data_IF_811829055118
#
_entry.id   IF_811829055118
#
_cell.length_a   1.000
_cell.length_b   1.000
_cell.length_c   1.000
_cell.angle_alpha   90.00
_cell.angle_beta   90.00
_cell.angle_gamma   90.00
#
_symmetry.space_group_name_H-M   'P 1'
#
loop_
_entity.id
_entity.type
_entity.pdbx_description
1 polymer ?
2 water ?
#
# COMPACT_ATOMS: atom_id res chain seq x y z
N UNK A 4 4.24 -10.63 -7.31
CA UNK A 4 2.93 -10.22 -7.80
C UNK A 4 2.09 -9.51 -6.72
N UNK A 5 2.01 -10.06 -5.51
CA UNK A 5 1.30 -9.40 -4.41
C UNK A 5 2.25 -8.86 -3.34
N UNK A 6 2.65 -7.61 -3.49
CA UNK A 6 3.55 -6.96 -2.55
C UNK A 6 2.79 -6.32 -1.39
N UNK A 7 3.23 -6.61 -0.18
CA UNK A 7 2.61 -6.02 1.00
C UNK A 7 3.65 -5.54 2.02
N UNK A 8 3.19 -4.65 2.90
CA UNK A 8 3.99 -4.18 4.02
C UNK A 8 3.40 -4.69 5.33
N UNK A 9 4.25 -5.22 6.20
CA UNK A 9 3.81 -5.70 7.49
C UNK A 9 4.70 -5.14 8.59
N UNK A 10 4.08 -4.82 9.71
CA UNK A 10 4.74 -4.26 10.87
C UNK A 10 4.48 -5.14 12.09
N UNK A 11 5.52 -5.46 12.83
CA UNK A 11 5.35 -6.28 14.02
C UNK A 11 6.64 -6.69 14.71
N UNK A 12 6.52 -7.67 15.58
CA UNK A 12 7.65 -8.11 16.39
C UNK A 12 8.09 -9.51 16.00
N UNK A 13 9.40 -9.74 16.05
CA UNK A 13 9.92 -11.07 15.77
C UNK A 13 9.51 -12.03 16.88
N UNK A 14 8.94 -13.16 16.50
CA UNK A 14 8.56 -14.18 17.47
C UNK A 14 9.81 -14.87 18.01
N UNK A 15 10.85 -14.93 17.18
CA UNK A 15 12.05 -15.68 17.52
C UNK A 15 13.27 -15.05 16.86
N UNK A 16 14.46 -15.38 17.36
CA UNK A 16 15.71 -14.94 16.72
C UNK A 16 15.73 -15.44 15.28
N UNK A 17 16.27 -14.65 14.36
CA UNK A 17 16.35 -15.05 12.95
C UNK A 17 17.25 -16.27 12.77
N UNK A 18 16.87 -17.16 11.86
CA UNK A 18 17.68 -18.35 11.60
C UNK A 18 18.39 -18.21 10.26
N UNK A 19 19.71 -18.15 10.31
CA UNK A 19 20.52 -17.97 9.11
C UNK A 19 20.97 -19.33 8.54
N UNK A 20 20.74 -19.53 7.24
CA UNK A 20 21.18 -20.74 6.57
C UNK A 20 21.73 -20.35 5.20
N UNK A 21 22.24 -21.32 4.46
CA UNK A 21 22.81 -21.03 3.16
C UNK A 21 22.37 -22.05 2.13
N UNK A 22 22.28 -21.61 0.88
CA UNK A 22 21.96 -22.52 -0.21
C UNK A 22 23.24 -23.16 -0.77
N UNK A 23 23.08 -24.24 -1.55
CA UNK A 23 24.22 -24.90 -2.19
C UNK A 23 25.19 -23.94 -2.87
N UNK A 24 24.68 -22.82 -3.39
CA UNK A 24 25.53 -21.86 -4.09
C UNK A 24 26.22 -20.92 -3.11
N UNK A 25 25.86 -21.00 -1.83
CA UNK A 25 26.47 -20.14 -0.83
C UNK A 25 25.73 -18.84 -0.57
N UNK A 26 24.52 -18.72 -1.13
CA UNK A 26 23.67 -17.54 -0.86
C UNK A 26 23.09 -17.59 0.54
N UNK A 27 23.25 -16.51 1.30
CA UNK A 27 22.65 -16.42 2.63
C UNK A 27 21.13 -16.23 2.55
N UNK A 28 20.42 -16.81 3.51
CA UNK A 28 18.97 -16.64 3.64
C UNK A 28 18.58 -16.71 5.10
N UNK A 29 17.90 -15.67 5.59
CA UNK A 29 17.50 -15.58 6.99
C UNK A 29 15.99 -15.70 7.11
N UNK A 30 15.55 -16.54 8.04
CA UNK A 30 14.12 -16.72 8.27
C UNK A 30 13.76 -16.30 9.68
N UNK A 31 12.67 -15.55 9.78
CA UNK A 31 12.12 -15.17 11.07
C UNK A 31 10.61 -15.05 10.93
N UNK A 32 9.92 -15.11 12.06
CA UNK A 32 8.47 -15.03 12.06
C UNK A 32 8.06 -13.71 12.71
N UNK A 33 7.21 -12.96 12.01
CA UNK A 33 6.72 -11.69 12.54
C UNK A 33 5.30 -11.85 13.09
N UNK A 34 5.06 -11.27 14.25
CA UNK A 34 3.70 -11.19 14.80
C UNK A 34 3.21 -9.76 14.71
N UNK A 35 2.12 -9.57 13.97
CA UNK A 35 1.49 -8.27 13.81
C UNK A 35 0.17 -8.25 14.56
N UNK A 36 0.08 -7.42 15.59
CA UNK A 36 -1.11 -7.36 16.44
C UNK A 36 -1.93 -6.10 16.22
N UNK A 37 -3.17 -6.27 15.71
CA UNK A 37 -4.05 -5.13 15.42
C UNK A 37 -4.60 -4.54 16.71
N UNK A 49 -6.20 -5.59 22.21
CA UNK A 49 -5.50 -6.40 21.21
C UNK A 49 -6.43 -7.43 20.59
N UNK A 50 -6.36 -7.57 19.27
CA UNK A 50 -7.11 -8.60 18.57
C UNK A 50 -6.20 -9.77 18.28
N UNK A 51 -6.67 -10.71 17.46
CA UNK A 51 -5.83 -11.82 17.03
C UNK A 51 -4.59 -11.31 16.29
N UNK A 52 -3.48 -12.04 16.40
CA UNK A 52 -2.26 -11.62 15.75
C UNK A 52 -2.15 -12.26 14.38
N UNK A 53 -1.66 -11.49 13.42
CA UNK A 53 -1.30 -12.02 12.12
C UNK A 53 0.14 -12.51 12.24
N UNK A 54 0.36 -13.79 11.96
CA UNK A 54 1.69 -14.39 11.98
C UNK A 54 2.18 -14.68 10.56
N UNK A 55 3.36 -14.17 10.22
CA UNK A 55 3.94 -14.45 8.90
C UNK A 55 5.41 -14.89 9.00
N UNK A 56 5.74 -15.96 8.29
CA UNK A 56 7.14 -16.39 8.20
C UNK A 56 7.84 -15.58 7.11
N UNK A 57 8.91 -14.90 7.49
CA UNK A 57 9.64 -14.06 6.54
C UNK A 57 11.00 -14.66 6.18
N UNK A 58 11.40 -14.51 4.93
CA UNK A 58 12.76 -14.85 4.55
C UNK A 58 13.41 -13.74 3.72
N UNK A 59 14.62 -13.37 4.12
CA UNK A 59 15.38 -12.35 3.43
C UNK A 59 16.69 -12.96 2.93
N UNK A 60 17.13 -12.52 1.76
CA UNK A 60 18.28 -13.10 1.08
C UNK A 60 19.49 -12.18 1.00
N UNK A 61 20.67 -12.78 0.87
CA UNK A 61 21.90 -12.05 0.57
C UNK A 61 22.46 -11.27 1.74
N UNK A 62 23.03 -10.11 1.44
CA UNK A 62 23.65 -9.28 2.46
C UNK A 62 22.66 -8.96 3.58
N UNK A 63 21.43 -8.61 3.20
CA UNK A 63 20.40 -8.29 4.20
C UNK A 63 20.16 -9.45 5.16
N UNK A 64 20.20 -10.67 4.65
CA UNK A 64 20.04 -11.85 5.49
C UNK A 64 21.06 -11.86 6.62
N UNK A 65 22.29 -11.44 6.28
CA UNK A 65 23.37 -11.42 7.24
C UNK A 65 23.26 -10.24 8.19
N UNK A 66 22.97 -9.06 7.64
CA UNK A 66 22.67 -7.88 8.45
C UNK A 66 21.52 -8.16 9.45
N UNK A 67 20.51 -8.90 9.00
CA UNK A 67 19.41 -9.28 9.86
C UNK A 67 19.88 -10.17 11.03
N UNK A 68 20.63 -11.21 10.69
CA UNK A 68 21.16 -12.14 11.69
C UNK A 68 22.01 -11.43 12.72
N UNK A 69 22.72 -10.39 12.29
CA UNK A 69 23.55 -9.61 13.20
C UNK A 69 22.81 -8.52 13.98
N UNK A 70 21.69 -8.03 13.44
CA UNK A 70 21.02 -6.86 14.03
C UNK A 70 19.77 -7.19 14.85
N UNK A 71 19.01 -8.17 14.42
CA UNK A 71 17.69 -8.43 14.99
C UNK A 71 17.64 -9.63 15.94
N UNK A 72 16.78 -9.53 16.95
CA UNK A 72 16.49 -10.67 17.81
C UNK A 72 15.02 -10.64 18.21
N UNK A 73 14.54 -11.77 18.72
CA UNK A 73 13.13 -11.90 19.05
C UNK A 73 12.68 -10.77 19.95
N UNK A 74 11.45 -10.30 19.73
CA UNK A 74 10.94 -9.19 20.50
C UNK A 74 11.08 -7.86 19.78
N UNK A 75 12.10 -7.74 18.93
CA UNK A 75 12.32 -6.48 18.22
C UNK A 75 11.24 -6.16 17.20
N UNK A 76 10.96 -4.87 17.05
CA UNK A 76 9.91 -4.40 16.15
C UNK A 76 10.50 -4.11 14.77
N UNK A 77 9.85 -4.62 13.73
CA UNK A 77 10.33 -4.41 12.37
C UNK A 77 9.22 -3.98 11.43
N UNK A 78 9.62 -3.35 10.32
CA UNK A 78 8.74 -3.12 9.20
C UNK A 78 9.32 -3.82 7.98
N UNK A 79 8.51 -4.65 7.34
CA UNK A 79 8.96 -5.48 6.24
C UNK A 79 8.06 -5.30 5.03
N UNK A 80 8.68 -5.15 3.86
CA UNK A 80 7.93 -5.14 2.61
C UNK A 80 8.40 -6.30 1.76
N UNK A 81 7.46 -7.00 1.13
CA UNK A 81 7.82 -8.13 0.28
C UNK A 81 6.64 -8.79 -0.38
N UNK A 82 6.90 -9.93 -1.00
CA UNK A 82 5.90 -10.60 -1.81
C UNK A 82 5.19 -11.69 -1.01
N UNK A 83 3.86 -11.58 -0.92
CA UNK A 83 3.08 -12.57 -0.17
C UNK A 83 2.92 -13.85 -0.98
N UNK A 84 3.33 -14.97 -0.41
CA UNK A 84 3.23 -16.25 -1.09
C UNK A 84 2.50 -17.28 -0.23
N UNK A 85 1.98 -18.30 -0.89
CA UNK A 85 1.30 -19.40 -0.24
C UNK A 85 1.90 -20.71 -0.73
N UNK A 86 2.02 -21.70 0.17
CA UNK A 86 2.64 -22.98 -0.18
C UNK A 86 2.03 -24.18 0.57
N UNK A 87 2.15 -25.36 -0.05
CA UNK A 87 1.63 -26.61 0.52
C UNK A 87 0.14 -26.55 0.84
N UNK A 96 -1.81 -28.77 5.69
CA UNK A 96 -2.31 -27.90 4.62
C UNK A 96 -1.28 -26.86 4.18
N UNK A 97 -1.71 -25.60 4.09
CA UNK A 97 -0.88 -24.54 3.53
C UNK A 97 -0.51 -23.45 4.52
N UNK A 98 0.59 -22.76 4.25
CA UNK A 98 1.02 -21.64 5.08
C UNK A 98 1.40 -20.45 4.21
N UNK A 99 1.17 -19.25 4.73
CA UNK A 99 1.50 -18.03 4.00
C UNK A 99 2.87 -17.51 4.41
N UNK A 100 3.66 -17.14 3.40
CA UNK A 100 5.04 -16.72 3.61
C UNK A 100 5.30 -15.36 2.95
N UNK A 101 6.19 -14.60 3.55
CA UNK A 101 6.61 -13.34 2.97
C UNK A 101 8.04 -13.43 2.43
N UNK A 102 8.18 -13.27 1.12
CA UNK A 102 9.49 -13.12 0.50
C UNK A 102 9.94 -11.68 0.55
N UNK A 103 10.77 -11.36 1.54
CA UNK A 103 11.16 -9.99 1.85
C UNK A 103 12.03 -9.28 0.80
N UNK A 104 11.59 -8.11 0.38
CA UNK A 104 12.41 -7.27 -0.48
C UNK A 104 13.13 -6.22 0.36
N UNK A 105 12.54 -5.85 1.49
CA UNK A 105 13.11 -4.81 2.34
C UNK A 105 12.69 -5.00 3.78
N UNK A 106 13.64 -4.90 4.69
CA UNK A 106 13.34 -5.00 6.11
C UNK A 106 14.04 -3.89 6.88
N UNK A 107 13.32 -3.28 7.82
CA UNK A 107 13.90 -2.21 8.63
C UNK A 107 13.66 -2.43 10.10
N UNK A 108 14.61 -1.98 10.92
CA UNK A 108 14.41 -1.93 12.37
C UNK A 108 13.60 -0.68 12.69
N UNK A 109 12.41 -0.88 13.24
CA UNK A 109 11.51 0.23 13.51
C UNK A 109 12.00 1.13 14.62
N UNK A 110 11.83 2.44 14.42
CA UNK A 110 12.24 3.43 15.41
C UNK A 110 11.06 3.94 16.24
N UNK A 111 9.94 3.22 16.21
CA UNK A 111 8.76 3.61 16.97
C UNK A 111 9.01 3.74 18.47
N UNK A 112 9.65 2.72 19.04
CA UNK A 112 9.98 2.74 20.47
C UNK A 112 11.37 2.19 20.68
N UNK A 113 12.28 2.59 19.79
CA UNK A 113 13.67 2.14 19.85
C UNK A 113 14.52 3.13 19.08
N UNK A 114 15.79 3.20 19.46
CA UNK A 114 16.75 3.98 18.71
C UNK A 114 17.75 3.01 18.11
N UNK A 115 18.47 3.46 17.10
CA UNK A 115 19.40 2.59 16.41
C UNK A 115 20.71 3.31 16.16
N UNK A 116 21.81 2.56 16.29
CA UNK A 116 23.09 3.03 15.80
C UNK A 116 23.35 2.28 14.49
N UNK A 117 23.37 3.03 13.39
CA UNK A 117 23.40 2.44 12.06
C UNK A 117 24.78 2.51 11.41
N UNK A 118 25.25 1.39 10.86
CA UNK A 118 26.56 1.33 10.20
C UNK A 118 26.48 0.71 8.81
N UNK A 119 26.97 1.43 7.81
CA UNK A 119 26.93 0.99 6.41
C UNK A 119 27.58 -0.38 6.12
N UNK A 120 27.26 -0.91 4.94
CA UNK A 120 27.67 -2.24 4.48
C UNK A 120 27.54 -3.32 5.55
N UNK B 1 -9.61 9.19 9.54
CA UNK B 1 -9.94 7.80 9.84
C UNK B 1 -10.64 7.05 8.71
N UNK B 2 -10.76 7.67 7.54
CA UNK B 2 -11.32 6.97 6.37
C UNK B 2 -10.90 7.63 5.04
N UNK B 3 -10.80 6.81 4.00
CA UNK B 3 -10.47 7.31 2.67
C UNK B 3 -9.03 7.78 2.56
N UNK B 4 -8.19 7.36 3.50
CA UNK B 4 -6.78 7.70 3.47
C UNK B 4 -6.03 6.86 2.42
N UNK B 5 -4.92 7.41 1.92
CA UNK B 5 -4.11 6.74 0.92
C UNK B 5 -2.82 6.28 1.59
N UNK B 6 -2.78 5.02 2.00
CA UNK B 6 -1.61 4.53 2.71
C UNK B 6 -0.59 3.95 1.74
N UNK B 7 0.67 4.31 1.95
CA UNK B 7 1.74 3.90 1.04
C UNK B 7 3.04 3.59 1.75
N UNK B 8 3.88 2.80 1.09
CA UNK B 8 5.19 2.46 1.61
C UNK B 8 6.23 3.04 0.66
N UNK B 9 7.22 3.74 1.21
CA UNK B 9 8.32 4.24 0.40
C UNK B 9 9.65 3.79 1.00
N UNK B 10 10.60 3.49 0.13
CA UNK B 10 11.93 3.03 0.51
C UNK B 10 12.92 3.92 -0.20
N UNK B 11 13.89 4.46 0.54
CA UNK B 11 14.91 5.29 -0.07
C UNK B 11 15.89 5.87 0.93
N UNK B 12 16.65 6.88 0.50
CA UNK B 12 17.66 7.50 1.35
C UNK B 12 17.23 8.91 1.75
N UNK B 13 17.56 9.30 2.97
CA UNK B 13 17.36 10.68 3.40
C UNK B 13 18.17 11.68 2.56
N UNK B 14 17.50 12.73 2.11
CA UNK B 14 18.16 13.76 1.31
C UNK B 14 18.89 14.72 2.24
N UNK B 15 18.49 14.72 3.50
CA UNK B 15 18.97 15.70 4.46
C UNK B 15 18.88 15.12 5.87
N UNK B 16 19.45 15.81 6.85
CA UNK B 16 19.31 15.40 8.24
C UNK B 16 17.88 15.72 8.68
N UNK B 17 17.30 14.86 9.53
CA UNK B 17 15.95 15.13 10.00
C UNK B 17 15.93 16.48 10.74
N UNK B 18 14.85 17.22 10.59
CA UNK B 18 14.66 18.50 11.27
C UNK B 18 13.66 18.28 12.39
N UNK B 19 14.12 18.41 13.63
CA UNK B 19 13.26 18.21 14.79
C UNK B 19 12.61 19.53 15.27
N UNK B 20 11.29 19.54 15.35
CA UNK B 20 10.55 20.68 15.87
C UNK B 20 9.50 20.22 16.87
N UNK B 21 8.75 21.17 17.43
CA UNK B 21 7.71 20.84 18.38
C UNK B 21 6.41 21.59 18.11
N UNK B 22 5.30 20.93 18.42
CA UNK B 22 3.99 21.57 18.34
C UNK B 22 3.73 22.35 19.61
N UNK B 23 2.72 23.24 19.58
CA UNK B 23 2.37 24.07 20.74
C UNK B 23 2.11 23.23 22.00
N UNK B 24 1.66 21.99 21.84
CA UNK B 24 1.39 21.14 22.99
C UNK B 24 2.68 20.45 23.46
N UNK B 25 3.75 20.61 22.70
CA UNK B 25 5.04 20.04 23.08
C UNK B 25 5.35 18.68 22.46
N UNK B 26 4.52 18.24 21.52
CA UNK B 26 4.79 17.00 20.80
C UNK B 26 5.90 17.20 19.79
N UNK B 27 6.84 16.25 19.75
CA UNK B 27 7.92 16.30 18.77
C UNK B 27 7.43 15.92 17.37
N UNK B 28 8.07 16.50 16.36
CA UNK B 28 7.79 16.19 14.97
C UNK B 28 9.06 16.36 14.17
N UNK B 29 9.46 15.30 13.47
CA UNK B 29 10.65 15.34 12.64
C UNK B 29 10.32 15.29 11.16
N UNK B 30 10.85 16.24 10.41
CA UNK B 30 10.69 16.30 8.95
C UNK B 30 11.97 15.87 8.27
N UNK B 31 11.82 15.10 7.20
CA UNK B 31 12.95 14.76 6.34
C UNK B 31 12.41 14.33 4.98
N UNK B 32 13.21 14.56 3.95
CA UNK B 32 12.80 14.19 2.61
C UNK B 32 13.46 12.85 2.25
N UNK B 33 12.70 11.97 1.61
CA UNK B 33 13.23 10.69 1.17
C UNK B 33 13.40 10.67 -0.35
N UNK B 34 14.54 10.15 -0.80
CA UNK B 34 14.79 9.96 -2.22
C UNK B 34 14.72 8.48 -2.57
N UNK B 35 13.71 8.10 -3.33
CA UNK B 35 13.53 6.73 -3.75
C UNK B 35 13.91 6.62 -5.21
N UNK B 36 14.89 5.77 -5.51
CA UNK B 36 15.40 5.65 -6.86
C UNK B 36 15.19 4.24 -7.42
N UNK B 37 14.34 4.15 -8.45
CA UNK B 37 14.08 2.87 -9.13
C UNK B 37 15.30 2.45 -9.94
N UNK B 38 15.57 1.15 -10.01
CA UNK B 38 16.55 0.62 -10.94
C UNK B 38 15.79 -0.07 -12.07
N UNK B 39 15.81 0.55 -13.25
CA UNK B 39 14.99 0.09 -14.36
C UNK B 39 15.47 0.70 -15.67
N UNK B 49 20.06 3.41 -12.66
CA UNK B 49 19.19 4.35 -11.96
C UNK B 49 18.15 5.01 -12.87
N UNK B 50 16.94 5.17 -12.35
CA UNK B 50 15.91 5.93 -13.03
C UNK B 50 15.70 7.25 -12.35
N UNK B 51 14.68 8.01 -12.76
CA UNK B 51 14.36 9.26 -12.09
C UNK B 51 13.88 8.96 -10.67
N UNK B 52 14.44 9.66 -9.69
CA UNK B 52 14.10 9.42 -8.30
C UNK B 52 12.77 10.06 -7.92
N UNK B 53 12.09 9.46 -6.96
CA UNK B 53 10.90 10.04 -6.39
C UNK B 53 11.28 10.68 -5.06
N UNK B 54 10.94 11.96 -4.90
CA UNK B 54 11.24 12.69 -3.68
C UNK B 54 9.96 12.94 -2.90
N UNK B 55 9.97 12.61 -1.62
CA UNK B 55 8.81 12.78 -0.77
C UNK B 55 9.16 13.33 0.60
N UNK B 56 8.46 14.39 0.99
CA UNK B 56 8.67 14.97 2.30
C UNK B 56 7.87 14.20 3.35
N UNK B 57 8.56 13.69 4.36
CA UNK B 57 7.93 12.89 5.40
C UNK B 57 7.92 13.64 6.72
N UNK B 58 6.89 13.43 7.51
CA UNK B 58 6.92 13.91 8.88
C UNK B 58 6.48 12.81 9.82
N UNK B 59 7.24 12.64 10.90
CA UNK B 59 6.95 11.63 11.90
C UNK B 59 6.76 12.31 13.25
N UNK B 60 6.03 11.66 14.15
CA UNK B 60 5.53 12.32 15.35
C UNK B 60 5.87 11.62 16.64
N UNK B 61 5.95 12.42 17.71
CA UNK B 61 6.10 11.94 19.08
C UNK B 61 7.42 11.21 19.27
N UNK B 62 7.38 10.12 20.04
CA UNK B 62 8.60 9.38 20.37
C UNK B 62 9.43 9.04 19.12
N UNK B 63 8.77 8.44 18.13
CA UNK B 63 9.45 8.09 16.88
C UNK B 63 10.24 9.28 16.34
N UNK B 64 9.64 10.46 16.40
CA UNK B 64 10.31 11.67 15.92
C UNK B 64 11.64 11.87 16.64
N UNK B 65 11.64 11.67 17.96
CA UNK B 65 12.88 11.80 18.72
C UNK B 65 13.85 10.70 18.36
N UNK B 66 13.35 9.47 18.34
CA UNK B 66 14.15 8.32 17.93
C UNK B 66 14.78 8.54 16.57
N UNK B 67 14.02 9.14 15.66
CA UNK B 67 14.52 9.43 14.33
C UNK B 67 15.63 10.48 14.36
N UNK B 68 15.37 11.62 15.01
CA UNK B 68 16.35 12.69 15.08
C UNK B 68 17.66 12.19 15.66
N UNK B 69 17.55 11.21 16.54
CA UNK B 69 18.69 10.62 17.24
C UNK B 69 19.41 9.56 16.41
N UNK B 70 18.65 8.81 15.61
CA UNK B 70 19.21 7.64 14.93
C UNK B 70 19.62 7.87 13.47
N UNK B 71 18.90 8.75 12.79
CA UNK B 71 19.07 8.87 11.34
C UNK B 71 19.77 10.15 10.92
N UNK B 72 20.48 10.09 9.80
CA UNK B 72 21.04 11.30 9.20
C UNK B 72 21.10 11.19 7.69
N UNK B 73 21.45 12.28 7.03
CA UNK B 73 21.52 12.33 5.58
C UNK B 73 22.19 11.08 5.02
N UNK B 74 21.60 10.52 3.96
CA UNK B 74 22.22 9.40 3.27
C UNK B 74 21.81 8.02 3.76
N UNK B 75 21.23 7.94 4.96
CA UNK B 75 20.81 6.64 5.48
C UNK B 75 19.54 6.12 4.78
N UNK B 76 19.47 4.80 4.61
CA UNK B 76 18.36 4.17 3.92
C UNK B 76 17.22 3.81 4.89
N UNK B 77 16.01 4.21 4.54
CA UNK B 77 14.86 3.92 5.40
C UNK B 77 13.74 3.21 4.65
N UNK B 78 12.87 2.57 5.42
CA UNK B 78 11.58 2.18 4.91
C UNK B 78 10.49 2.87 5.74
N UNK B 79 9.61 3.61 5.08
CA UNK B 79 8.53 4.32 5.77
C UNK B 79 7.15 3.94 5.22
N UNK B 80 6.21 3.73 6.15
CA UNK B 80 4.82 3.54 5.76
C UNK B 80 3.99 4.64 6.40
N UNK B 81 3.12 5.25 5.61
CA UNK B 81 2.26 6.31 6.13
C UNK B 81 1.16 6.71 5.18
N UNK B 82 0.60 7.89 5.42
CA UNK B 82 -0.54 8.36 4.64
C UNK B 82 -0.14 9.54 3.75
N UNK B 83 -0.47 9.43 2.47
CA UNK B 83 -0.16 10.46 1.50
C UNK B 83 -1.24 11.55 1.47
N UNK B 84 -0.82 12.80 1.63
CA UNK B 84 -1.72 13.92 1.76
C UNK B 84 -1.35 15.05 0.80
N UNK B 85 -2.36 15.84 0.43
CA UNK B 85 -2.10 17.00 -0.41
C UNK B 85 -2.57 18.27 0.28
N UNK B 86 -1.76 19.32 0.19
CA UNK B 86 -2.13 20.61 0.75
C UNK B 86 -1.96 21.68 -0.33
N UNK B 87 -3.08 22.29 -0.73
CA UNK B 87 -3.04 23.31 -1.77
C UNK B 87 -3.57 24.62 -1.23
N UNK B 88 -2.83 25.70 -1.48
CA UNK B 88 -3.15 26.98 -0.88
C UNK B 88 -2.57 28.15 -1.67
N UNK B 89 -3.08 29.35 -1.39
CA UNK B 89 -2.50 30.58 -1.90
C UNK B 89 -1.79 31.25 -0.73
N UNK B 90 -0.50 31.56 -0.90
CA UNK B 90 0.27 32.14 0.20
C UNK B 90 0.14 33.67 0.28
N UNK B 91 0.71 34.25 1.34
CA UNK B 91 0.57 35.67 1.65
C UNK B 91 1.00 36.62 0.54
N UNK B 92 1.57 36.06 -0.53
CA UNK B 92 2.09 36.86 -1.63
C UNK B 92 1.31 36.57 -2.91
N UNK B 93 0.18 35.89 -2.76
CA UNK B 93 -0.68 35.58 -3.89
C UNK B 93 -0.21 34.43 -4.76
N UNK B 94 0.76 33.66 -4.27
CA UNK B 94 1.29 32.55 -5.05
C UNK B 94 0.55 31.25 -4.73
N UNK B 95 -0.15 30.72 -5.72
CA UNK B 95 -0.89 29.48 -5.54
C UNK B 95 0.09 28.32 -5.55
N UNK B 96 0.07 27.49 -4.53
CA UNK B 96 0.97 26.35 -4.47
C UNK B 96 0.33 25.07 -3.94
N UNK B 97 1.07 23.97 -4.05
CA UNK B 97 0.60 22.70 -3.52
C UNK B 97 1.79 21.88 -3.03
N UNK B 98 1.66 21.30 -1.85
CA UNK B 98 2.66 20.37 -1.39
C UNK B 98 2.01 19.01 -1.14
N UNK B 99 2.74 17.96 -1.48
CA UNK B 99 2.35 16.61 -1.12
C UNK B 99 3.22 16.23 0.06
N UNK B 100 2.67 15.46 0.98
CA UNK B 100 3.40 15.09 2.17
C UNK B 100 3.03 13.70 2.64
N UNK B 101 4.02 12.97 3.15
CA UNK B 101 3.80 11.66 3.72
C UNK B 101 3.71 11.80 5.24
N UNK B 102 2.53 11.53 5.78
CA UNK B 102 2.35 11.51 7.22
C UNK B 102 2.68 10.11 7.72
N UNK B 103 3.83 9.97 8.36
CA UNK B 103 4.42 8.66 8.67
C UNK B 103 3.79 7.96 9.86
N UNK B 104 3.38 6.71 9.67
CA UNK B 104 2.90 5.87 10.76
C UNK B 104 4.01 4.96 11.29
N UNK B 105 4.94 4.59 10.42
CA UNK B 105 6.01 3.68 10.81
C UNK B 105 7.27 3.94 9.99
N UNK B 106 8.40 4.13 10.67
CA UNK B 106 9.68 4.30 9.98
C UNK B 106 10.73 3.33 10.49
N UNK B 107 11.46 2.71 9.56
CA UNK B 107 12.50 1.77 9.93
C UNK B 107 13.83 2.05 9.25
N UNK B 108 14.92 1.82 9.97
CA UNK B 108 16.24 1.94 9.36
C UNK B 108 16.49 0.65 8.57
N UNK B 109 16.68 0.78 7.27
CA UNK B 109 16.82 -0.40 6.42
C UNK B 109 18.12 -1.18 6.67
N UNK B 110 18.01 -2.51 6.60
CA UNK B 110 19.14 -3.39 6.81
C UNK B 110 19.63 -3.98 5.49
N UNK B 111 19.24 -3.36 4.38
CA UNK B 111 19.69 -3.85 3.08
C UNK B 111 21.22 -3.80 2.94
N UNK B 112 21.79 -2.66 3.34
CA UNK B 112 23.23 -2.49 3.27
C UNK B 112 23.75 -1.78 4.51
N UNK B 113 23.28 -2.22 5.67
CA UNK B 113 23.73 -1.70 6.94
C UNK B 113 23.35 -2.68 8.02
N UNK B 114 24.06 -2.62 9.14
CA UNK B 114 23.65 -3.34 10.34
C UNK B 114 23.24 -2.28 11.35
N UNK B 115 22.65 -2.73 12.45
CA UNK B 115 22.17 -1.80 13.46
C UNK B 115 22.24 -2.38 14.87
N UNK B 116 22.70 -1.57 15.81
CA UNK B 116 22.57 -1.88 17.22
C UNK B 116 21.26 -1.24 17.68
N UNK B 117 20.29 -2.09 18.05
CA UNK B 117 18.95 -1.61 18.38
C UNK B 117 18.71 -1.59 19.88
N UNK B 118 18.40 -0.41 20.42
CA UNK B 118 18.14 -0.23 21.84
C UNK B 118 16.71 0.27 22.09
N UNK B 119 15.91 -0.56 22.75
CA UNK B 119 14.54 -0.16 23.09
C UNK B 119 14.55 1.02 24.04
N UNK B 120 13.66 1.99 23.81
CA UNK B 120 13.54 3.14 24.71
C UNK B 120 12.79 2.75 25.98
N UNK C 2 11.52 -3.54 -8.50
CA UNK C 2 12.72 -2.89 -8.99
C UNK C 2 12.89 -1.49 -8.38
N UNK C 3 12.54 -1.38 -7.10
CA UNK C 3 12.64 -0.11 -6.41
C UNK C 3 11.52 0.86 -6.77
N UNK C 4 10.55 0.38 -7.53
CA UNK C 4 9.38 1.19 -7.87
C UNK C 4 8.53 1.42 -6.63
N UNK C 5 7.82 2.55 -6.60
CA UNK C 5 6.89 2.83 -5.51
C UNK C 5 5.47 2.58 -5.99
N UNK C 6 4.91 1.44 -5.58
CA UNK C 6 3.58 1.04 -6.00
C UNK C 6 2.55 1.47 -4.96
N UNK C 7 1.49 2.13 -5.41
CA UNK C 7 0.47 2.59 -4.50
C UNK C 7 -0.93 2.31 -5.03
N UNK C 8 -1.88 2.26 -4.11
CA UNK C 8 -3.29 2.10 -4.46
C UNK C 8 -4.01 3.39 -4.11
N UNK C 9 -4.75 3.93 -5.08
CA UNK C 9 -5.54 5.13 -4.84
C UNK C 9 -7.01 4.89 -5.21
N UNK C 10 -7.91 5.46 -4.42
CA UNK C 10 -9.35 5.31 -4.62
C UNK C 10 -9.99 6.69 -4.66
N UNK C 11 -10.78 6.96 -5.69
CA UNK C 11 -11.50 8.23 -5.71
C UNK C 11 -12.33 8.39 -6.96
N UNK C 12 -12.74 9.61 -7.24
CA UNK C 12 -13.58 9.91 -8.39
C UNK C 12 -12.78 10.53 -9.53
N UNK C 13 -13.17 10.18 -10.76
CA UNK C 13 -12.60 10.80 -11.95
C UNK C 13 -12.98 12.27 -12.02
N UNK C 14 -11.98 13.13 -12.16
CA UNK C 14 -12.24 14.56 -12.23
C UNK C 14 -12.78 14.91 -13.61
N UNK C 15 -12.40 14.13 -14.60
CA UNK C 15 -12.80 14.39 -15.97
C UNK C 15 -12.91 13.10 -16.77
N UNK C 16 -13.58 13.18 -17.92
CA UNK C 16 -13.62 12.04 -18.83
C UNK C 16 -12.20 11.67 -19.19
N UNK C 17 -11.91 10.36 -19.29
CA UNK C 17 -10.58 9.92 -19.69
C UNK C 17 -10.29 10.41 -21.11
N UNK C 18 -9.04 10.78 -21.38
CA UNK C 18 -8.64 11.22 -22.69
C UNK C 18 -7.77 10.14 -23.32
N UNK C 19 -8.23 9.60 -24.45
CA UNK C 19 -7.53 8.51 -25.13
C UNK C 19 -6.67 8.98 -26.30
N UNK C 20 -5.40 8.59 -26.29
CA UNK C 20 -4.49 8.89 -27.39
C UNK C 20 -3.72 7.64 -27.77
N UNK C 21 -2.89 7.75 -28.81
CA UNK C 21 -2.06 6.63 -29.27
C UNK C 21 -0.63 7.07 -29.49
N UNK C 22 0.30 6.18 -29.20
CA UNK C 22 1.70 6.41 -29.49
C UNK C 22 1.95 6.08 -30.96
N UNK C 23 3.13 6.47 -31.48
CA UNK C 23 3.49 6.15 -32.86
C UNK C 23 3.42 4.65 -33.18
N UNK C 24 3.77 3.81 -32.22
CA UNK C 24 3.70 2.36 -32.42
C UNK C 24 2.25 1.87 -32.40
N UNK C 25 1.33 2.75 -31.99
CA UNK C 25 -0.08 2.41 -31.97
C UNK C 25 -0.61 1.90 -30.63
N UNK C 26 0.20 2.01 -29.58
CA UNK C 26 -0.26 1.64 -28.24
C UNK C 26 -1.22 2.68 -27.68
N UNK C 27 -2.39 2.22 -27.22
CA UNK C 27 -3.36 3.12 -26.59
C UNK C 27 -2.84 3.64 -25.25
N UNK C 28 -3.23 4.85 -24.90
CA UNK C 28 -2.91 5.43 -23.60
C UNK C 28 -4.03 6.36 -23.19
N UNK C 29 -4.58 6.14 -22.01
CA UNK C 29 -5.66 6.95 -21.52
C UNK C 29 -5.21 7.68 -20.26
N UNK C 30 -5.52 8.98 -20.19
CA UNK C 30 -5.15 9.78 -19.04
C UNK C 30 -6.40 10.37 -18.40
N UNK C 31 -6.37 10.47 -17.08
CA UNK C 31 -7.48 10.99 -16.31
C UNK C 31 -6.99 11.34 -14.90
N UNK C 32 -7.71 12.23 -14.25
CA UNK C 32 -7.31 12.68 -12.93
C UNK C 32 -8.24 12.09 -11.89
N UNK C 33 -7.65 11.54 -10.83
CA UNK C 33 -8.44 11.01 -9.71
C UNK C 33 -8.38 11.92 -8.48
N UNK C 34 -9.53 12.25 -7.91
CA UNK C 34 -9.58 12.96 -6.63
C UNK C 34 -9.98 12.02 -5.51
N UNK C 35 -9.08 11.87 -4.54
CA UNK C 35 -9.30 10.99 -3.40
C UNK C 35 -9.51 11.86 -2.17
N UNK C 36 -10.69 11.75 -1.54
CA UNK C 36 -11.07 12.61 -0.43
C UNK C 36 -11.07 11.87 0.90
N UNK C 37 -10.12 12.21 1.79
CA UNK C 37 -10.11 11.58 3.11
C UNK C 37 -11.24 12.18 3.95
N UNK C 38 -11.68 11.46 4.98
CA UNK C 38 -12.73 11.91 5.87
C UNK C 38 -12.40 11.55 7.32
N UNK C 39 -12.83 12.39 8.27
CA UNK C 39 -12.67 12.09 9.69
C UNK C 39 -13.99 12.30 10.45
N UNK C 40 -14.27 11.41 11.39
CA UNK C 40 -15.49 11.52 12.18
C UNK C 40 -15.36 12.63 13.23
N UNK C 41 -16.28 13.57 13.20
CA UNK C 41 -16.32 14.68 14.16
C UNK C 41 -17.24 14.27 15.31
N UNK C 42 -16.64 13.91 16.43
CA UNK C 42 -17.40 13.36 17.55
C UNK C 42 -18.40 14.34 18.17
N UNK C 43 -18.12 15.63 18.09
CA UNK C 43 -19.03 16.58 18.71
C UNK C 43 -20.26 16.89 17.85
N UNK C 44 -20.09 16.88 16.53
CA UNK C 44 -21.24 17.09 15.65
C UNK C 44 -21.86 15.78 15.16
N UNK C 45 -21.22 14.65 15.49
CA UNK C 45 -21.70 13.35 15.05
C UNK C 45 -21.80 13.25 13.52
N UNK C 46 -20.76 13.73 12.84
CA UNK C 46 -20.73 13.75 11.38
C UNK C 46 -19.34 13.46 10.81
N UNK C 47 -19.32 12.76 9.69
CA UNK C 47 -18.08 12.60 8.93
C UNK C 47 -17.77 13.90 8.20
N UNK C 48 -16.59 14.45 8.44
CA UNK C 48 -16.15 15.67 7.77
C UNK C 48 -15.02 15.36 6.78
N UNK C 49 -15.10 15.94 5.59
CA UNK C 49 -14.14 15.65 4.54
C UNK C 49 -12.90 16.52 4.67
N UNK C 50 -11.73 15.91 4.53
CA UNK C 50 -10.48 16.65 4.49
C UNK C 50 -10.15 17.10 3.07
N UNK C 51 -8.95 17.61 2.87
CA UNK C 51 -8.52 18.09 1.56
C UNK C 51 -8.26 16.92 0.60
N UNK C 52 -8.76 17.05 -0.62
CA UNK C 52 -8.65 15.98 -1.61
C UNK C 52 -7.23 15.83 -2.15
N UNK C 53 -6.85 14.57 -2.39
CA UNK C 53 -5.60 14.24 -3.03
C UNK C 53 -5.88 14.08 -4.53
N UNK C 54 -5.21 14.86 -5.37
CA UNK C 54 -5.35 14.72 -6.82
C UNK C 54 -4.12 14.05 -7.42
N UNK C 55 -4.35 13.08 -8.31
CA UNK C 55 -3.29 12.42 -9.06
C UNK C 55 -3.68 12.23 -10.52
N UNK C 56 -2.77 12.61 -11.42
CA UNK C 56 -2.95 12.33 -12.84
C UNK C 56 -2.57 10.89 -13.12
N UNK C 57 -3.50 10.12 -13.67
CA UNK C 57 -3.24 8.70 -13.99
C UNK C 57 -3.12 8.45 -15.50
N UNK C 58 -2.26 7.50 -15.88
CA UNK C 58 -2.24 7.03 -17.25
C UNK C 58 -2.24 5.50 -17.32
N UNK C 59 -3.10 4.97 -18.17
CA UNK C 59 -3.26 3.54 -18.33
C UNK C 59 -2.95 3.18 -19.78
N UNK C 60 -2.38 1.99 -20.01
CA UNK C 60 -1.86 1.64 -21.32
C UNK C 60 -2.53 0.43 -21.97
N UNK C 61 -2.56 0.45 -23.30
CA UNK C 61 -2.96 -0.70 -24.11
C UNK C 61 -4.46 -1.01 -24.03
N UNK C 62 -4.79 -2.29 -23.85
CA UNK C 62 -6.19 -2.73 -23.83
C UNK C 62 -6.98 -2.02 -22.72
N UNK C 63 -6.40 -2.02 -21.53
CA UNK C 63 -7.01 -1.35 -20.38
C UNK C 63 -7.38 0.10 -20.72
N UNK C 64 -6.48 0.77 -21.44
CA UNK C 64 -6.70 2.16 -21.86
C UNK C 64 -7.97 2.33 -22.67
N UNK C 65 -8.18 1.44 -23.63
CA UNK C 65 -9.39 1.48 -24.44
C UNK C 65 -10.61 1.10 -23.60
N UNK C 66 -10.47 0.09 -22.76
CA UNK C 66 -11.55 -0.31 -21.88
C UNK C 66 -11.97 0.85 -20.95
N UNK C 67 -10.99 1.63 -20.50
CA UNK C 67 -11.29 2.80 -19.67
C UNK C 67 -12.07 3.84 -20.47
N UNK C 68 -11.59 4.16 -21.66
CA UNK C 68 -12.25 5.16 -22.51
C UNK C 68 -13.70 4.77 -22.79
N UNK C 69 -13.93 3.47 -22.83
CA UNK C 69 -15.27 2.95 -23.08
C UNK C 69 -16.18 2.92 -21.85
N UNK C 70 -15.59 2.72 -20.67
CA UNK C 70 -16.37 2.40 -19.48
C UNK C 70 -16.55 3.55 -18.49
N UNK C 71 -15.51 4.37 -18.32
CA UNK C 71 -15.49 5.38 -17.25
C UNK C 71 -15.78 6.79 -17.73
N UNK C 72 -16.47 7.55 -16.89
CA UNK C 72 -16.73 8.95 -17.17
C UNK C 72 -16.46 9.81 -15.94
N UNK C 73 -16.39 11.10 -16.18
CA UNK C 73 -16.28 12.10 -15.13
C UNK C 73 -17.23 11.76 -13.96
N UNK C 74 -16.69 11.77 -12.75
CA UNK C 74 -17.52 11.55 -11.57
C UNK C 74 -17.58 10.13 -11.05
N UNK C 75 -17.21 9.16 -11.88
CA UNK C 75 -17.26 7.76 -11.47
C UNK C 75 -16.16 7.43 -10.48
N UNK C 76 -16.46 6.49 -9.58
CA UNK C 76 -15.51 6.09 -8.55
C UNK C 76 -14.64 4.92 -9.04
N UNK C 77 -13.33 5.05 -8.82
CA UNK C 77 -12.39 4.00 -9.23
C UNK C 77 -11.39 3.62 -8.16
N UNK C 78 -10.81 2.44 -8.32
CA UNK C 78 -9.66 2.02 -7.54
C UNK C 78 -8.52 1.67 -8.52
N UNK C 79 -7.38 2.31 -8.32
CA UNK C 79 -6.23 2.13 -9.20
C UNK C 79 -4.99 1.74 -8.41
N UNK C 80 -4.27 0.76 -8.92
CA UNK C 80 -2.96 0.43 -8.39
C UNK C 80 -1.92 0.74 -9.48
N UNK C 81 -0.80 1.31 -9.09
CA UNK C 81 0.22 1.64 -10.07
C UNK C 81 1.47 2.24 -9.47
N UNK C 82 2.37 2.70 -10.34
CA UNK C 82 3.67 3.18 -9.89
C UNK C 82 3.68 4.71 -9.77
N UNK C 83 4.02 5.19 -8.58
CA UNK C 83 4.03 6.62 -8.32
C UNK C 83 5.28 7.24 -8.96
N UNK C 84 5.08 8.24 -9.80
CA UNK C 84 6.18 8.94 -10.46
C UNK C 84 6.04 10.45 -10.29
N UNK C 85 7.16 11.14 -10.36
CA UNK C 85 7.17 12.59 -10.50
C UNK C 85 8.14 12.92 -11.61
N UNK C 86 7.81 13.90 -12.44
CA UNK C 86 8.60 14.13 -13.65
C UNK C 86 8.60 15.57 -14.13
N UNK C 87 9.46 15.88 -15.10
CA UNK C 87 9.62 17.22 -15.63
C UNK C 87 8.39 17.65 -16.44
N UNK C 96 10.90 21.90 -13.49
CA UNK C 96 9.99 21.55 -12.39
C UNK C 96 9.54 20.08 -12.46
N UNK C 97 9.22 19.52 -11.29
CA UNK C 97 8.72 18.15 -11.19
C UNK C 97 7.30 18.13 -10.62
N UNK C 98 6.52 17.13 -11.02
CA UNK C 98 5.24 16.84 -10.34
C UNK C 98 4.84 15.36 -10.47
N UNK C 99 3.76 15.00 -9.77
CA UNK C 99 3.39 13.59 -9.61
C UNK C 99 2.49 13.02 -10.69
N UNK C 100 2.58 11.71 -10.88
CA UNK C 100 1.76 11.01 -11.86
C UNK C 100 1.73 9.53 -11.49
N UNK C 101 0.61 8.87 -11.78
CA UNK C 101 0.49 7.45 -11.49
C UNK C 101 0.50 6.66 -12.79
N UNK C 102 1.53 5.84 -12.96
CA UNK C 102 1.57 4.86 -14.03
C UNK C 102 0.77 3.64 -13.63
N UNK C 103 -0.49 3.61 -14.05
CA UNK C 103 -1.44 2.56 -13.65
C UNK C 103 -1.09 1.15 -14.15
N UNK C 104 -1.06 0.20 -13.22
CA UNK C 104 -0.93 -1.23 -13.55
C UNK C 104 -2.30 -1.93 -13.57
N UNK C 105 -3.24 -1.43 -12.78
CA UNK C 105 -4.58 -2.01 -12.75
C UNK C 105 -5.59 -0.95 -12.30
N UNK C 106 -6.71 -0.90 -13.02
CA UNK C 106 -7.79 0.02 -12.70
C UNK C 106 -9.10 -0.76 -12.67
N UNK C 107 -9.91 -0.51 -11.64
CA UNK C 107 -11.23 -1.13 -11.53
C UNK C 107 -12.30 -0.09 -11.30
N UNK C 108 -13.48 -0.33 -11.84
CA UNK C 108 -14.66 0.46 -11.50
C UNK C 108 -15.14 -0.01 -10.11
N UNK C 109 -15.19 0.90 -9.16
CA UNK C 109 -15.56 0.55 -7.80
C UNK C 109 -17.04 0.18 -7.67
N UNK C 110 -17.33 -0.80 -6.84
CA UNK C 110 -18.70 -1.25 -6.63
C UNK C 110 -19.24 -0.75 -5.29
N UNK C 111 -18.53 0.18 -4.66
CA UNK C 111 -18.95 0.71 -3.37
C UNK C 111 -20.39 1.23 -3.43
N UNK C 112 -20.71 1.96 -4.48
CA UNK C 112 -22.06 2.50 -4.65
C UNK C 112 -22.44 2.49 -6.13
N UNK C 113 -22.16 1.38 -6.79
CA UNK C 113 -22.59 1.17 -8.16
C UNK C 113 -22.59 -0.33 -8.45
N UNK C 114 -23.35 -0.71 -9.46
CA UNK C 114 -23.29 -2.07 -9.99
C UNK C 114 -22.75 -1.94 -11.39
N UNK C 115 -22.32 -3.05 -11.98
CA UNK C 115 -21.77 -3.00 -13.31
C UNK C 115 -22.17 -4.23 -14.10
N UNK C 116 -22.40 -4.04 -15.40
CA UNK C 116 -22.47 -5.14 -16.35
C UNK C 116 -21.08 -5.29 -16.93
N UNK C 117 -20.47 -6.45 -16.71
CA UNK C 117 -19.10 -6.70 -17.17
C UNK C 117 -19.08 -7.57 -18.41
N UNK C 118 -18.23 -7.20 -19.38
CA UNK C 118 -18.06 -7.96 -20.61
C UNK C 118 -16.58 -8.15 -20.95
N UNK C 119 -16.14 -9.40 -21.03
CA UNK C 119 -14.74 -9.72 -21.31
C UNK C 119 -14.20 -9.19 -22.65
N UNK C 120 -12.89 -8.93 -22.66
CA UNK C 120 -12.18 -8.29 -23.77
C UNK C 120 -12.70 -6.86 -24.00
N UNK D 2 -3.20 1.94 13.62
CA UNK D 2 -4.13 0.84 13.37
C UNK D 2 -3.63 -0.45 13.99
N UNK D 3 -2.40 -0.81 13.65
CA UNK D 3 -1.92 -2.15 13.89
C UNK D 3 -2.47 -3.02 12.78
N UNK D 4 -3.28 -2.42 11.91
CA UNK D 4 -3.89 -3.13 10.79
C UNK D 4 -2.92 -3.29 9.61
N UNK D 5 -3.06 -4.41 8.90
CA UNK D 5 -2.25 -4.69 7.73
C UNK D 5 -3.09 -4.49 6.48
N UNK D 6 -3.00 -3.30 5.90
CA UNK D 6 -3.72 -2.98 4.67
C UNK D 6 -2.96 -3.51 3.46
N UNK D 7 -3.67 -4.21 2.57
CA UNK D 7 -3.07 -4.71 1.35
C UNK D 7 -3.99 -4.60 0.14
N UNK D 8 -3.39 -4.68 -1.04
CA UNK D 8 -4.15 -4.69 -2.28
C UNK D 8 -3.90 -6.04 -2.96
N UNK D 9 -4.95 -6.67 -3.47
CA UNK D 9 -4.82 -7.91 -4.22
C UNK D 9 -5.58 -7.79 -5.53
N UNK D 10 -5.01 -8.39 -6.57
CA UNK D 10 -5.65 -8.44 -7.88
C UNK D 10 -5.76 -9.90 -8.28
N UNK D 11 -6.95 -10.32 -8.73
CA UNK D 11 -7.12 -11.68 -9.19
C UNK D 11 -8.52 -11.99 -9.71
N UNK D 12 -8.85 -13.27 -9.77
CA UNK D 12 -10.15 -13.72 -10.26
C UNK D 12 -10.92 -14.42 -9.16
N UNK D 13 -12.23 -14.24 -9.14
CA UNK D 13 -13.09 -14.97 -8.21
C UNK D 13 -13.03 -16.46 -8.48
N UNK D 14 -12.87 -17.23 -7.42
CA UNK D 14 -12.81 -18.68 -7.54
C UNK D 14 -14.23 -19.23 -7.53
N UNK D 15 -15.15 -18.44 -6.98
CA UNK D 15 -16.54 -18.86 -6.84
C UNK D 15 -17.44 -17.65 -6.95
N UNK D 16 -18.75 -17.88 -7.10
CA UNK D 16 -19.72 -16.78 -7.06
C UNK D 16 -19.78 -16.27 -5.62
N UNK D 17 -20.01 -14.95 -5.45
CA UNK D 17 -20.09 -14.42 -4.09
C UNK D 17 -21.27 -15.05 -3.35
N UNK D 18 -21.13 -15.26 -2.05
CA UNK D 18 -22.25 -15.67 -1.20
C UNK D 18 -22.69 -14.51 -0.34
N UNK D 19 -23.97 -14.15 -0.44
CA UNK D 19 -24.54 -13.06 0.33
C UNK D 19 -25.18 -13.60 1.62
N UNK D 20 -24.77 -13.03 2.76
CA UNK D 20 -25.36 -13.32 4.07
C UNK D 20 -25.77 -11.99 4.71
N UNK D 21 -26.37 -12.07 5.90
CA UNK D 21 -26.72 -10.86 6.64
C UNK D 21 -26.39 -11.00 8.13
N UNK D 22 -25.99 -9.88 8.74
CA UNK D 22 -25.79 -9.84 10.19
C UNK D 22 -27.15 -9.59 10.86
N UNK D 23 -27.22 -9.80 12.18
CA UNK D 23 -28.44 -9.56 12.96
C UNK D 23 -29.07 -8.19 12.72
N UNK D 24 -28.22 -7.17 12.51
CA UNK D 24 -28.72 -5.81 12.32
C UNK D 24 -29.23 -5.65 10.90
N UNK D 25 -29.00 -6.66 10.06
CA UNK D 25 -29.45 -6.60 8.68
C UNK D 25 -28.41 -6.08 7.71
N UNK D 26 -27.18 -5.93 8.17
CA UNK D 26 -26.07 -5.55 7.30
C UNK D 26 -25.69 -6.69 6.37
N UNK D 27 -25.67 -6.42 5.08
CA UNK D 27 -25.23 -7.40 4.09
C UNK D 27 -23.73 -7.68 4.24
N UNK D 28 -23.33 -8.92 3.97
CA UNK D 28 -21.93 -9.30 3.92
C UNK D 28 -21.77 -10.35 2.82
N UNK D 29 -20.86 -10.09 1.89
CA UNK D 29 -20.61 -11.01 0.79
C UNK D 29 -19.22 -11.61 0.91
N UNK D 30 -19.12 -12.92 0.82
CA UNK D 30 -17.82 -13.58 0.85
C UNK D 30 -17.55 -14.26 -0.48
N UNK D 31 -16.29 -14.24 -0.88
CA UNK D 31 -15.81 -14.94 -2.08
C UNK D 31 -14.30 -15.11 -2.01
N UNK D 32 -13.78 -16.13 -2.69
CA UNK D 32 -12.34 -16.35 -2.73
C UNK D 32 -11.77 -15.75 -3.99
N UNK D 33 -10.65 -15.06 -3.83
CA UNK D 33 -9.91 -14.51 -4.97
C UNK D 33 -8.64 -15.33 -5.23
N UNK D 34 -8.37 -15.65 -6.49
CA UNK D 34 -7.12 -16.29 -6.86
C UNK D 34 -6.20 -15.30 -7.57
N UNK D 35 -5.06 -15.05 -6.97
CA UNK D 35 -4.06 -14.20 -7.59
C UNK D 35 -2.90 -15.06 -8.07
N UNK D 36 -2.62 -14.99 -9.38
CA UNK D 36 -1.61 -15.85 -9.98
C UNK D 36 -0.43 -15.05 -10.54
N UNK D 37 0.75 -15.22 -9.92
CA UNK D 37 1.99 -14.62 -10.40
C UNK D 37 2.44 -15.35 -11.65
N UNK D 38 2.83 -14.62 -12.70
CA UNK D 38 3.39 -15.25 -13.89
C UNK D 38 4.80 -14.74 -14.16
N UNK D 49 2.71 -19.52 -15.33
CA UNK D 49 1.97 -19.33 -14.10
C UNK D 49 2.67 -20.00 -12.92
N UNK D 50 2.93 -19.22 -11.87
CA UNK D 50 3.46 -19.75 -10.64
C UNK D 50 2.33 -20.29 -9.79
N UNK D 51 2.63 -20.64 -8.54
CA UNK D 51 1.57 -21.09 -7.64
C UNK D 51 0.69 -19.89 -7.24
N UNK D 52 -0.60 -20.15 -7.07
CA UNK D 52 -1.57 -19.09 -6.88
C UNK D 52 -1.76 -18.73 -5.41
N UNK D 53 -2.00 -17.46 -5.14
CA UNK D 53 -2.39 -17.04 -3.81
C UNK D 53 -3.91 -16.98 -3.73
N UNK D 54 -4.47 -17.70 -2.77
CA UNK D 54 -5.91 -17.74 -2.57
C UNK D 54 -6.26 -17.00 -1.29
N UNK D 55 -7.20 -16.07 -1.39
CA UNK D 55 -7.65 -15.33 -0.21
C UNK D 55 -9.16 -15.26 -0.15
N UNK D 56 -9.73 -15.55 1.02
CA UNK D 56 -11.15 -15.37 1.24
C UNK D 56 -11.41 -13.91 1.60
N UNK D 57 -12.27 -13.27 0.81
CA UNK D 57 -12.62 -11.87 1.01
C UNK D 57 -14.02 -11.73 1.55
N UNK D 58 -14.25 -10.75 2.42
CA UNK D 58 -15.61 -10.38 2.75
C UNK D 58 -15.82 -8.89 2.59
N UNK D 59 -16.95 -8.56 1.98
CA UNK D 59 -17.34 -7.21 1.65
C UNK D 59 -18.63 -6.90 2.38
N UNK D 60 -18.77 -5.65 2.83
CA UNK D 60 -19.84 -5.26 3.74
C UNK D 60 -20.80 -4.22 3.18
N UNK D 61 -22.02 -4.26 3.70
CA UNK D 61 -23.06 -3.28 3.41
C UNK D 61 -23.46 -3.26 1.95
N UNK D 62 -23.71 -2.04 1.48
CA UNK D 62 -24.15 -1.81 0.12
C UNK D 62 -23.21 -2.47 -0.90
N UNK D 63 -21.91 -2.26 -0.73
CA UNK D 63 -20.92 -2.89 -1.59
C UNK D 63 -21.15 -4.40 -1.69
N UNK D 64 -21.46 -5.05 -0.57
CA UNK D 64 -21.78 -6.47 -0.58
C UNK D 64 -22.86 -6.83 -1.60
N UNK D 65 -23.94 -6.05 -1.64
CA UNK D 65 -25.04 -6.31 -2.56
C UNK D 65 -24.65 -6.01 -4.01
N UNK D 66 -23.94 -4.90 -4.20
CA UNK D 66 -23.43 -4.58 -5.52
C UNK D 66 -22.50 -5.68 -6.04
N UNK D 67 -21.73 -6.26 -5.13
CA UNK D 67 -20.84 -7.35 -5.50
C UNK D 67 -21.63 -8.63 -5.82
N UNK D 68 -22.53 -9.03 -4.94
CA UNK D 68 -23.36 -10.20 -5.19
C UNK D 68 -24.07 -10.12 -6.54
N UNK D 69 -24.56 -8.94 -6.87
CA UNK D 69 -25.26 -8.74 -8.14
C UNK D 69 -24.32 -8.70 -9.35
N UNK D 70 -23.21 -7.97 -9.23
CA UNK D 70 -22.34 -7.69 -10.38
C UNK D 70 -21.31 -8.79 -10.70
N UNK D 71 -20.80 -9.47 -9.69
CA UNK D 71 -19.64 -10.34 -9.86
C UNK D 71 -20.00 -11.83 -9.88
N UNK D 72 -19.16 -12.61 -10.54
CA UNK D 72 -19.31 -14.06 -10.54
C UNK D 72 -17.97 -14.75 -10.76
N UNK D 73 -17.94 -16.07 -10.61
CA UNK D 73 -16.72 -16.84 -10.80
C UNK D 73 -16.00 -16.48 -12.10
N UNK D 74 -14.70 -16.26 -12.00
CA UNK D 74 -13.89 -16.02 -13.18
C UNK D 74 -13.64 -14.54 -13.46
N UNK D 75 -14.49 -13.67 -12.93
CA UNK D 75 -14.32 -12.23 -13.10
C UNK D 75 -13.09 -11.71 -12.37
N UNK D 76 -12.44 -10.72 -12.98
CA UNK D 76 -11.20 -10.18 -12.44
C UNK D 76 -11.50 -8.96 -11.58
N UNK D 77 -10.97 -8.93 -10.37
CA UNK D 77 -11.21 -7.83 -9.44
C UNK D 77 -9.93 -7.24 -8.88
N UNK D 78 -10.04 -6.03 -8.39
CA UNK D 78 -8.99 -5.45 -7.57
C UNK D 78 -9.62 -5.09 -6.22
N UNK D 79 -9.03 -5.60 -5.14
CA UNK D 79 -9.56 -5.34 -3.80
C UNK D 79 -8.50 -4.78 -2.86
N UNK D 80 -8.90 -3.80 -2.06
CA UNK D 80 -8.04 -3.31 -1.00
C UNK D 80 -8.75 -3.51 0.32
N UNK D 81 -8.03 -4.04 1.30
CA UNK D 81 -8.64 -4.27 2.60
C UNK D 81 -7.62 -4.60 3.66
N UNK D 82 -8.09 -5.21 4.74
CA UNK D 82 -7.25 -5.52 5.89
C UNK D 82 -7.07 -7.02 6.06
N UNK D 83 -5.80 -7.44 6.03
CA UNK D 83 -5.41 -8.83 6.13
C UNK D 83 -5.49 -9.33 7.57
N UNK D 84 -6.21 -10.42 7.76
CA UNK D 84 -6.41 -11.00 9.09
C UNK D 84 -6.22 -12.51 9.08
N UNK D 85 -5.92 -13.05 10.25
CA UNK D 85 -5.77 -14.48 10.44
C UNK D 85 -6.79 -14.94 11.49
N UNK D 86 -7.49 -16.04 11.20
CA UNK D 86 -8.54 -16.53 12.10
C UNK D 86 -8.27 -17.96 12.61
N UNK D 87 -8.67 -18.20 13.87
CA UNK D 87 -8.51 -19.52 14.48
C UNK D 87 -9.87 -20.14 14.80
N UNK D 97 -5.65 -22.57 10.71
CA UNK D 97 -5.82 -21.12 10.70
C UNK D 97 -5.99 -20.56 9.30
N UNK D 98 -7.08 -19.83 9.08
CA UNK D 98 -7.33 -19.24 7.78
C UNK D 98 -6.94 -17.76 7.73
N UNK D 99 -6.42 -17.33 6.59
CA UNK D 99 -6.08 -15.94 6.36
C UNK D 99 -7.20 -15.31 5.57
N UNK D 100 -7.60 -14.10 5.96
CA UNK D 100 -8.75 -13.46 5.32
C UNK D 100 -8.53 -11.98 5.02
N UNK D 101 -9.30 -11.49 4.05
CA UNK D 101 -9.24 -10.10 3.66
C UNK D 101 -10.58 -9.43 4.00
N UNK D 102 -10.55 -8.50 4.94
CA UNK D 102 -11.70 -7.64 5.20
C UNK D 102 -11.64 -6.49 4.23
N UNK D 103 -12.47 -6.52 3.21
CA UNK D 103 -12.37 -5.60 2.07
C UNK D 103 -12.96 -4.22 2.38
N UNK D 104 -12.19 -3.18 2.08
CA UNK D 104 -12.67 -1.80 2.20
C UNK D 104 -13.11 -1.26 0.84
N UNK D 105 -12.48 -1.74 -0.22
CA UNK D 105 -12.82 -1.28 -1.56
C UNK D 105 -12.71 -2.41 -2.56
N UNK D 106 -13.71 -2.55 -3.44
CA UNK D 106 -13.63 -3.57 -4.48
C UNK D 106 -14.02 -3.02 -5.86
N UNK D 107 -13.19 -3.27 -6.86
CA UNK D 107 -13.51 -2.82 -8.21
C UNK D 107 -13.51 -3.95 -9.23
N UNK D 108 -14.39 -3.86 -10.21
CA UNK D 108 -14.34 -4.76 -11.37
C UNK D 108 -13.22 -4.28 -12.28
N UNK D 109 -12.21 -5.14 -12.49
CA UNK D 109 -11.06 -4.76 -13.29
C UNK D 109 -11.38 -4.54 -14.76
N UNK D 110 -10.78 -3.49 -15.33
CA UNK D 110 -10.93 -3.16 -16.74
C UNK D 110 -9.70 -3.62 -17.57
N UNK D 111 -8.87 -4.43 -16.96
CA UNK D 111 -7.74 -5.03 -17.66
C UNK D 111 -8.13 -5.69 -19.00
N UNK D 112 -9.10 -6.58 -18.94
CA UNK D 112 -9.52 -7.29 -20.14
C UNK D 112 -11.03 -7.42 -20.14
N UNK D 113 -11.70 -6.32 -19.80
CA UNK D 113 -13.16 -6.26 -19.85
C UNK D 113 -13.60 -4.81 -19.88
N UNK D 114 -14.79 -4.57 -20.42
CA UNK D 114 -15.42 -3.27 -20.32
C UNK D 114 -16.58 -3.40 -19.35
N UNK D 115 -17.04 -2.27 -18.83
CA UNK D 115 -18.11 -2.29 -17.86
C UNK D 115 -19.12 -1.20 -18.17
N UNK D 116 -20.39 -1.53 -18.02
CA UNK D 116 -21.41 -0.51 -18.02
C UNK D 116 -21.82 -0.26 -16.55
N UNK D 117 -21.46 0.91 -16.05
CA UNK D 117 -21.57 1.25 -14.64
C UNK D 117 -22.83 2.04 -14.35
N UNK D 118 -23.62 1.57 -13.38
CA UNK D 118 -24.85 2.24 -12.95
C UNK D 118 -24.79 2.60 -11.47
N UNK D 119 -24.88 3.89 -11.15
CA UNK D 119 -24.84 4.31 -9.75
C UNK D 119 -26.06 3.78 -9.02
N UNK D 120 -25.86 3.29 -7.80
CA UNK D 120 -26.96 2.83 -6.99
C UNK D 120 -27.49 4.01 -6.19
#
# INVERSE_FOLDING_TARGET
MAGETVITVVGNLVDDPELRFTPSGAAVAKFRVASTPRTFDRQTNEWKDGESLFLTCSVWRQAAENVAESLQRGMRVIVQGRLKQRSYEDREGVKRTVYELDVDEVGASLRSATAKVTKTSGQGRGGQGGYGGGGGGQGGGGWGGGPGGGQQGGGAPADDPWATGGAPAGGQQGGGGQGGGGWGGGSGGGGGYSDEPPF
MAGETVITVVGNLVDDPELRFTPSGAAVAKFRVASTPRTFDRQTNEWKDGESLFLTCSVWRQAAENVAESLQRGMRVIVQGRLKQRSYEDREGVKRTVYELDVDEVGASLRSATAKVTKTSGQGRGGQGGYGGGGGGQGGGGWGGGPGGGQQGGGAPADDPWATGGAPAGGQQGGGGQGGGGWGGGSGGGGGYSDEPPF
MAGETVITVVGNLVDDPELRFTPSGAAVAKFRVASTPRTFDRQTNEWKDGESLFLTCSVWRQAAENVAESLQRGMRVIVQGRLKQRSYEDREGVKRTVYELDVDEVGASLRSATAKVTKTSGQGRGGQGGYGGGGGGQGGGGWGGGPGGGQQGGGAPADDPWATGGAPAGGQQGGGGQGGGGWGGGSGGGGGYSDEPPF
MAGETVITVVGNLVDDPELRFTPSGAAVAKFRVASTPRTFDRQTNEWKDGESLFLTCSVWRQAAENVAESLQRGMRVIVQGRLKQRSYEDREGVKRTVYELDVDEVGASLRSATAKVTKTSGQGRGGQGGYGGGGGGQGGGGWGGGPGGGQQGGGAPADDPWATGGAPAGGQQGGGGQGGGGWGGGSGGGGGYSDEPPF
#
